data_IF_797508638272
#
_entry.id   IF_797508638272
#
_cell.length_a   1.000
_cell.length_b   1.000
_cell.length_c   1.000
_cell.angle_alpha   90.00
_cell.angle_beta   90.00
_cell.angle_gamma   90.00
#
_symmetry.space_group_name_H-M   'P 1'
#
loop_
_entity.id
_entity.type
_entity.pdbx_description
1 polymer ?
#
# COMPACT_ATOMS: atom_id res chain seq x y z
N UNK A 1 9.47 4.06 -28.99
CA UNK A 1 9.97 3.18 -28.00
C UNK A 1 9.07 2.95 -26.76
N UNK A 2 8.14 2.34 -26.55
CA UNK A 2 7.37 2.16 -25.04
C UNK A 2 8.44 1.50 -24.10
N UNK A 3 9.02 2.38 -23.24
CA UNK A 3 9.51 2.21 -22.02
C UNK A 3 7.86 1.74 -20.99
N UNK A 4 7.37 0.46 -20.74
CA UNK A 4 6.77 0.34 -20.06
C UNK A 4 7.49 1.02 -18.36
N UNK A 5 7.01 1.81 -18.10
CA UNK A 5 7.42 2.00 -16.33
C UNK A 5 6.54 0.76 -15.76
N UNK A 6 7.56 -0.36 -15.87
CA UNK A 6 6.82 -1.68 -14.78
C UNK A 6 7.12 -0.77 -13.33
N UNK A 7 6.17 -0.02 -12.89
CA UNK A 7 5.94 0.10 -11.27
C UNK A 7 7.03 -0.96 -10.19
N UNK A 8 7.89 -0.33 -9.42
CA UNK A 8 8.69 -1.66 -9.06
C UNK A 8 7.89 -1.79 -7.67
N UNK A 9 7.29 -2.97 -7.00
CA UNK A 9 6.57 -3.73 -5.99
C UNK A 9 8.05 -3.77 -4.89
N UNK A 10 8.99 -2.94 -4.93
CA UNK A 10 9.93 -3.41 -3.78
C UNK A 10 9.38 -3.21 -2.48
N UNK A 11 9.83 -3.68 -1.30
CA UNK A 11 9.42 -3.26 -0.11
C UNK A 11 10.12 -1.63 0.36
N UNK A 12 9.10 -1.16 0.68
CA UNK A 12 9.20 0.44 1.32
C UNK A 12 10.37 0.85 2.30
N UNK A 13 11.36 1.52 2.19
CA UNK A 13 12.09 1.58 3.14
C UNK A 13 11.45 2.95 3.82
N UNK A 14 12.21 3.17 5.05
CA UNK A 14 11.73 4.16 5.49
C UNK A 14 12.08 5.75 5.27
N UNK A 15 13.03 5.42 4.56
CA UNK A 15 13.50 6.79 3.74
C UNK A 15 12.37 7.12 2.38
N UNK A 16 12.19 6.68 2.19
CA UNK A 16 10.39 6.48 0.96
C UNK A 16 9.60 7.05 1.70
N UNK A 17 9.23 6.40 3.04
CA UNK A 17 7.84 6.34 3.39
C UNK A 17 8.12 7.84 3.74
N UNK A 18 9.29 8.25 4.57
CA UNK A 18 9.41 10.00 5.22
C UNK A 18 9.60 10.70 4.22
N UNK A 19 10.13 10.54 3.15
CA UNK A 19 9.69 11.38 1.66
C UNK A 19 8.03 11.77 1.55
N UNK A 20 7.72 10.30 1.52
CA UNK A 20 6.03 10.44 0.57
C UNK A 20 5.30 11.29 1.75
N UNK A 21 5.49 10.83 3.27
CA UNK A 21 5.17 11.59 3.97
C UNK A 21 5.14 13.65 4.16
N UNK A 22 6.69 13.73 4.12
CA UNK A 22 6.67 15.04 3.67
C UNK A 22 6.06 15.70 1.95
N UNK A 23 5.99 14.66 1.02
CA UNK A 23 5.43 14.84 0.09
C UNK A 23 3.77 15.84 0.14
N UNK A 24 3.11 14.65 0.77
CA UNK A 24 1.63 14.68 1.30
C UNK A 24 1.37 15.82 2.13
N UNK A 25 2.16 15.86 2.89
CA UNK A 25 2.19 17.59 4.16
C UNK A 25 2.06 18.83 3.26
N UNK A 26 3.52 18.91 2.40
CA UNK A 26 3.54 19.62 1.29
C UNK A 26 2.31 20.18 0.66
N UNK A 27 1.79 18.83 -0.22
CA UNK A 27 0.41 18.93 -0.59
C UNK A 27 -0.73 19.51 -0.03
N UNK A 28 -1.01 19.09 1.42
CA UNK A 28 -1.79 19.19 2.17
C UNK A 28 -1.67 20.96 2.63
N UNK A 29 -1.05 21.27 2.99
CA UNK A 29 -0.82 22.46 3.44
C UNK A 29 -0.86 23.95 2.36
N UNK A 30 -0.36 23.22 0.92
CA UNK A 30 -0.58 24.17 -0.16
C UNK A 30 -1.94 23.96 -0.48
N UNK A 31 -3.08 22.84 -0.71
CA UNK A 31 -4.58 22.83 -0.89
C UNK A 31 -5.29 23.50 0.34
N UNK A 32 -4.88 23.58 1.88
CA UNK A 32 -5.31 24.86 2.45
C UNK A 32 -5.25 25.99 2.38
N UNK A 33 -3.65 26.23 1.76
CA UNK A 33 -3.57 28.06 1.02
C UNK A 33 -4.33 28.09 -0.33
N UNK A 34 -4.43 26.98 -1.09
CA UNK A 34 -5.50 27.56 -1.72
C UNK A 34 -6.46 27.55 -1.51
N UNK A 35 -7.39 26.84 -0.61
CA UNK A 35 -9.12 26.82 -0.83
C UNK A 35 -9.03 28.73 0.43
N UNK A 36 -7.89 28.77 0.73
CA UNK A 36 -8.02 30.03 1.57
C UNK A 36 -7.67 31.55 0.36
N UNK A 37 -6.75 31.78 -0.21
CA UNK A 37 -6.63 32.07 -1.38
C UNK A 37 -7.12 32.31 -2.49
N UNK A 38 -7.72 31.35 -3.12
CA UNK A 38 -7.89 31.13 -4.28
C UNK A 38 -6.91 31.01 -5.69
N UNK A 39 -5.51 31.31 -4.99
CA UNK A 39 -4.09 31.30 -6.07
C UNK A 39 -3.34 29.88 -5.90
N UNK A 40 -3.41 29.09 -6.75
CA UNK A 40 -2.27 28.00 -7.42
C UNK A 40 -1.00 28.38 -6.85
N UNK A 41 -0.26 27.87 -6.42
CA UNK A 41 1.19 27.90 -5.76
C UNK A 41 1.88 27.62 -7.53
N UNK A 42 3.00 28.89 -7.56
CA UNK A 42 3.53 29.00 -8.74
C UNK A 42 4.37 27.81 -8.73
N UNK A 43 5.15 27.77 -7.75
CA UNK A 43 6.15 27.00 -7.42
C UNK A 43 5.75 25.76 -6.47
N UNK A 44 6.53 24.44 -6.83
CA UNK A 44 6.13 23.30 -6.40
C UNK A 44 7.47 22.88 -5.49
N UNK A 45 8.16 23.93 -5.13
CA UNK A 45 9.64 23.51 -4.19
C UNK A 45 8.67 22.13 -3.43
N UNK A 46 9.10 20.99 -3.97
CA UNK A 46 9.71 19.71 -2.58
C UNK A 46 10.95 19.44 -2.72
N UNK A 47 11.31 20.17 -1.57
CA UNK A 47 12.92 19.45 -1.67
C UNK A 47 12.53 18.80 0.17
N UNK A 48 12.76 17.34 -0.33
CA UNK A 48 13.53 16.94 1.01
C UNK A 48 14.74 16.69 1.56
N UNK A 49 14.99 16.69 2.42
CA UNK A 49 16.55 17.27 2.80
C UNK A 49 16.79 15.98 3.87
N UNK A 50 15.85 15.27 4.71
CA UNK A 50 16.11 14.06 5.24
C UNK A 50 16.54 14.35 6.72
N UNK A 51 16.56 15.73 6.99
CA UNK A 51 17.32 16.54 8.00
C UNK A 51 16.71 15.89 9.43
N UNK A 52 17.39 15.90 10.48
CA UNK A 52 16.74 15.45 11.98
C UNK A 52 15.89 16.02 12.25
N UNK A 53 15.81 17.26 12.17
CA UNK A 53 14.22 18.43 12.29
C UNK A 53 13.08 17.78 11.69
N UNK A 54 12.89 17.82 10.22
CA UNK A 54 12.54 17.38 9.19
C UNK A 54 11.98 16.13 9.77
N UNK A 55 12.22 15.36 10.08
CA UNK A 55 12.41 13.77 10.25
C UNK A 55 11.07 14.13 11.72
N UNK A 56 11.95 14.65 12.61
CA UNK A 56 10.91 14.68 13.77
C UNK A 56 9.57 15.20 13.62
N UNK A 57 9.64 16.20 13.12
CA UNK A 57 8.59 16.81 12.54
C UNK A 57 7.66 16.39 12.00
N UNK A 58 7.89 15.17 11.27
CA UNK A 58 7.08 13.96 10.56
C UNK A 58 6.59 13.24 11.11
N UNK A 59 7.09 12.98 12.25
CA UNK A 59 6.97 11.80 13.04
C UNK A 59 5.78 11.83 14.39
N UNK A 60 6.02 13.05 14.65
CA UNK A 60 5.03 14.01 15.57
C UNK A 60 3.92 14.81 14.97
N UNK A 61 3.84 14.20 13.07
CA UNK A 61 2.61 14.51 12.61
C UNK A 61 1.72 13.37 12.40
N UNK A 62 0.17 13.89 12.78
CA UNK A 62 -0.61 12.33 12.92
C UNK A 62 -0.83 11.50 11.05
N UNK A 63 -0.43 12.45 10.48
CA UNK A 63 -0.17 11.60 9.05
C UNK A 63 1.10 10.59 9.27
N UNK A 64 2.29 11.04 9.74
CA UNK A 64 3.80 10.21 9.85
C UNK A 64 3.27 9.06 11.08
N UNK A 65 2.74 9.38 12.17
CA UNK A 65 1.97 8.34 13.08
C UNK A 65 1.45 7.31 12.27
N UNK A 66 0.66 7.65 11.36
CA UNK A 66 -0.73 6.86 10.88
C UNK A 66 0.45 5.89 9.87
N UNK A 67 0.93 7.09 8.86
CA UNK A 67 1.64 6.11 7.59
C UNK A 67 2.57 5.12 8.56
N UNK A 68 2.97 5.12 9.67
CA UNK A 68 4.47 4.38 10.03
C UNK A 68 3.53 3.43 10.34
N UNK A 69 2.81 3.64 11.59
CA UNK A 69 1.90 2.29 11.79
C UNK A 69 1.25 1.63 11.04
N UNK A 70 0.70 1.90 9.97
CA UNK A 70 0.06 0.89 8.81
C UNK A 70 1.36 0.75 8.14
N UNK A 71 2.69 1.29 7.66
CA UNK A 71 3.90 0.38 7.13
C UNK A 71 4.82 -0.29 7.95
N UNK A 72 4.43 -0.09 9.30
CA UNK A 72 5.15 -1.43 10.36
C UNK A 72 3.97 -2.53 10.48
N UNK A 73 3.23 -2.40 10.22
CA UNK A 73 2.36 -3.80 10.11
C UNK A 73 2.62 -4.17 8.35
N UNK A 74 2.29 -3.53 7.40
CA UNK A 74 2.44 -3.94 6.35
C UNK A 74 3.64 -4.64 5.76
N UNK A 75 4.78 -3.85 6.25
CA UNK A 75 6.10 -4.68 6.03
C UNK A 75 6.34 -5.67 6.76
N UNK A 76 6.32 -5.26 8.15
CA UNK A 76 6.97 -6.21 9.39
C UNK A 76 6.11 -7.09 9.86
N UNK A 77 4.66 -6.89 9.81
CA UNK A 77 3.24 -7.66 10.12
C UNK A 77 3.76 -7.47 12.29
N UNK A 78 4.09 -6.21 12.30
CA UNK A 78 3.45 -5.53 13.96
C UNK A 78 2.38 -5.21 14.32
N UNK A 79 1.87 -4.96 15.06
CA UNK A 79 0.39 -4.31 15.29
C UNK A 79 -0.69 -5.37 15.67
N UNK A 80 -0.50 -6.50 15.54
CA UNK A 80 -1.46 -7.82 14.85
C UNK A 80 -3.12 -6.84 16.11
N UNK A 81 -2.37 -7.15 17.78
CA UNK A 81 -3.72 -6.83 18.38
C UNK A 81 -4.31 -5.35 18.17
N UNK A 82 -3.50 -4.56 17.48
CA UNK A 82 -4.66 -3.24 17.12
C UNK A 82 -4.95 -3.59 16.17
N UNK A 83 -4.38 -4.06 14.98
CA UNK A 83 -5.16 -4.27 13.96
C UNK A 83 -6.43 -5.45 14.07
N UNK A 84 -6.75 -6.42 14.88
CA UNK A 84 -7.58 -7.04 15.50
C UNK A 84 -8.80 -6.19 16.26
N UNK A 85 -8.48 -5.31 16.87
CA UNK A 85 -9.05 -4.38 17.54
C UNK A 85 -9.53 -3.51 16.68
N UNK A 86 -9.68 -3.40 15.81
CA UNK A 86 -10.32 -2.26 14.50
C UNK A 86 -9.38 -0.83 14.54
N UNK A 87 -8.05 -0.56 14.78
CA UNK A 87 -7.70 0.08 14.77
C UNK A 87 -6.79 0.92 13.85
N UNK A 88 -7.09 -0.16 12.66
CA UNK A 88 -6.74 0.38 11.04
C UNK A 88 -7.45 1.05 10.84
N UNK A 89 -8.87 1.55 11.25
CA UNK A 89 -9.88 2.05 10.48
C UNK A 89 -9.44 3.03 10.04
N UNK A 90 -9.52 4.27 10.77
CA UNK A 90 -9.34 5.24 10.57
C UNK A 90 -7.80 5.94 9.96
N UNK A 91 -6.73 5.40 10.32
CA UNK A 91 -5.22 5.26 9.75
C UNK A 91 -5.56 4.90 8.23
N UNK A 92 -6.08 4.07 7.77
CA UNK A 92 -5.91 3.83 6.78
C UNK A 92 -7.02 4.59 5.51
N UNK A 93 -8.17 5.15 6.43
CA UNK A 93 -8.96 6.08 5.88
C UNK A 93 -8.27 7.38 5.28
N UNK A 94 -7.57 8.11 6.23
CA UNK A 94 -6.83 9.36 6.13
C UNK A 94 -5.74 8.79 4.76
N UNK A 95 -5.10 7.80 5.33
CA UNK A 95 -3.84 7.34 3.91
C UNK A 95 -4.56 7.70 2.76
N UNK A 96 -5.70 6.89 2.66
CA UNK A 96 -6.34 7.07 1.03
C UNK A 96 -6.64 8.62 0.97
N UNK A 97 -7.64 9.14 1.47
CA UNK A 97 -8.22 10.68 1.24
C UNK A 97 -6.59 11.41 0.58
N UNK A 98 -5.38 11.36 1.71
CA UNK A 98 -3.94 12.06 1.17
C UNK A 98 -3.32 11.39 0.07
N UNK A 99 -3.58 10.05 -0.17
CA UNK A 99 -3.32 9.53 -1.46
C UNK A 99 -4.06 10.01 -2.87
N UNK A 100 -4.99 10.22 -2.98
CA UNK A 100 -6.23 10.80 -3.63
C UNK A 100 -5.75 12.15 -3.61
N UNK A 101 -5.66 12.57 -2.60
CA UNK A 101 -5.25 14.61 -3.04
C UNK A 101 -4.16 14.65 -3.57
N UNK A 102 -3.19 13.87 -3.24
CA UNK A 102 -1.69 13.33 -4.04
C UNK A 102 -1.59 13.16 -5.30
N UNK A 103 -2.66 12.21 -5.97
CA UNK A 103 -2.87 12.00 -7.07
C UNK A 103 -3.78 13.10 -8.43
N UNK A 104 -4.33 14.01 -7.46
CA UNK A 104 -5.18 15.00 -7.84
C UNK A 104 -4.24 16.46 -8.40
N UNK A 105 -3.36 16.63 -7.45
CA UNK A 105 -1.98 17.62 -7.62
C UNK A 105 -0.92 17.32 -9.18
N UNK A 106 -0.50 15.35 -8.78
CA UNK A 106 0.30 14.91 -10.21
C UNK A 106 -0.63 15.12 -11.41
N UNK A 107 -1.77 15.40 -11.61
CA UNK A 107 -2.79 15.49 -12.40
C UNK A 107 -2.69 17.25 -12.80
N UNK A 108 -3.09 17.92 -12.04
CA UNK A 108 -3.04 19.35 -12.28
C UNK A 108 -1.71 19.78 -12.38
N UNK A 109 -0.54 19.73 -11.84
CA UNK A 109 0.36 20.16 -11.80
C UNK A 109 1.68 19.86 -13.37
N UNK A 110 1.22 18.95 -14.40
CA UNK A 110 1.24 19.07 -15.72
C UNK A 110 2.95 18.23 -16.02
N UNK A 111 3.45 18.43 -14.77
CA UNK A 111 4.84 17.86 -15.03
C UNK A 111 4.93 16.76 -14.50
N UNK A 112 4.36 15.41 -15.12
CA UNK A 112 5.04 13.98 -14.70
C UNK A 112 6.50 14.06 -14.69
N UNK A 113 6.70 14.41 -13.54
CA UNK A 113 8.23 14.38 -13.06
C UNK A 113 8.13 13.11 -12.51
N UNK A 114 9.49 12.39 -12.87
CA UNK A 114 9.61 10.60 -12.41
C UNK A 114 9.58 10.30 -11.39
N UNK A 115 10.42 11.22 -10.18
CA UNK A 115 10.27 11.07 -9.01
C UNK A 115 8.88 11.23 -8.36
N UNK A 116 7.86 12.44 -8.60
CA UNK A 116 6.37 12.48 -7.73
C UNK A 116 5.44 11.13 -7.81
N UNK A 117 5.74 11.01 -9.34
CA UNK A 117 5.07 9.63 -9.85
C UNK A 117 5.33 8.50 -8.77
N UNK A 118 6.95 8.05 -8.64
CA UNK A 118 7.47 6.78 -8.00
C UNK A 118 7.18 7.14 -6.02
N UNK A 119 7.08 8.56 -5.31
CA UNK A 119 7.22 8.87 -4.03
C UNK A 119 5.55 8.63 -4.00
N UNK A 120 4.34 9.37 -5.27
CA UNK A 120 2.89 8.58 -4.73
C UNK A 120 2.55 7.56 -5.00
N UNK A 121 3.38 6.27 -5.42
CA UNK A 121 3.50 5.25 -5.26
C UNK A 121 3.55 4.38 -4.49
N UNK A 122 4.22 5.33 -3.03
CA UNK A 122 4.67 4.69 -1.92
C UNK A 122 2.92 4.69 -0.94
N UNK A 123 2.45 5.77 -0.84
CA UNK A 123 1.62 5.57 -0.03
C UNK A 123 0.11 4.49 -1.02
N UNK A 124 0.32 4.32 -2.27
CA UNK A 124 -0.96 3.30 -3.08
C UNK A 124 -0.17 2.10 -1.76
N UNK A 125 1.29 1.96 -2.47
CA UNK A 125 1.42 0.29 -2.01
C UNK A 125 1.48 0.17 -0.45
N UNK A 126 1.74 0.90 0.53
CA UNK A 126 1.31 1.02 1.54
C UNK A 126 0.09 0.45 1.92
N UNK A 127 -1.00 1.37 1.39
CA UNK A 127 -2.23 0.65 1.79
C UNK A 127 -3.10 -0.19 0.83
N UNK A 128 -2.52 -0.60 -0.35
CA UNK A 128 -3.13 -2.68 -0.72
C UNK A 128 -2.19 -3.09 -0.10
N UNK A 129 -1.27 -3.15 0.61
CA UNK A 129 -0.23 -4.20 1.23
C UNK A 129 -1.04 -4.12 2.66
N UNK A 130 -1.46 -3.51 3.38
CA UNK A 130 -2.06 -3.16 4.43
C UNK A 130 -3.52 -4.23 4.06
N UNK A 131 -4.69 -3.71 3.06
CA UNK A 131 -5.34 -4.25 2.99
C UNK A 131 -5.26 -5.77 3.08
N UNK A 132 -4.01 -6.05 1.93
CA UNK A 132 -4.12 -7.25 1.52
C UNK A 132 -3.22 -8.60 2.92
N UNK A 133 -2.69 -7.56 3.63
CA UNK A 133 -2.70 -8.37 5.34
C UNK A 133 -3.91 -8.09 5.94
N UNK A 134 -4.98 -7.61 5.79
CA UNK A 134 -5.85 -7.83 6.73
C UNK A 134 -7.06 -8.77 6.36
N UNK A 135 -7.14 -8.64 5.15
CA UNK A 135 -7.51 -10.38 4.77
C UNK A 135 -6.88 -11.69 4.89
N UNK A 136 -5.48 -11.61 4.79
CA UNK A 136 -4.89 -12.82 4.81
C UNK A 136 -4.60 -12.91 6.73
N UNK A 137 -4.45 -12.22 7.32
CA UNK A 137 -4.11 -12.13 8.83
C UNK A 137 -5.25 -11.95 9.82
N UNK A 138 -6.79 -11.60 9.17
CA UNK A 138 -8.07 -11.12 10.10
C UNK A 138 -8.89 -11.30 9.71
N UNK A 139 -8.68 -12.70 8.25
CA UNK A 139 -9.80 -12.56 7.24
C UNK A 139 -11.22 -11.83 7.14
N UNK A 140 -10.89 -10.46 7.15
CA UNK A 140 -11.95 -9.89 6.79
C UNK A 140 -12.60 -9.38 5.43
N UNK A 141 -13.09 -9.05 5.59
CA UNK A 141 -14.46 -8.73 4.56
C UNK A 141 -14.25 -7.20 4.50
N UNK A 142 -13.04 -6.65 3.37
CA UNK A 142 -12.70 -4.95 3.15
C UNK A 142 -13.66 -4.32 3.31
N UNK A 143 -15.11 -4.78 2.17
CA UNK A 143 -16.00 -3.47 1.99
C UNK A 143 -17.27 -3.96 3.27
N UNK A 144 -16.99 -4.74 3.83
CA UNK A 144 -18.10 -4.50 4.88
C UNK A 144 -17.31 -4.13 5.85
N UNK A 145 -16.13 -4.05 6.40
CA UNK A 145 -15.45 -3.12 7.38
C UNK A 145 -15.61 -1.66 6.71
N UNK A 146 -14.92 -1.10 5.46
CA UNK A 146 -14.58 -0.15 4.99
C UNK A 146 -15.60 0.48 3.75
N UNK A 147 -16.18 -0.17 3.46
CA UNK A 147 -16.94 0.12 1.85
C UNK A 147 -15.28 -0.13 1.12
N UNK A 148 -14.29 -0.73 1.20
CA UNK A 148 -13.00 -0.14 0.47
C UNK A 148 -13.02 -0.42 -0.91
N UNK A 149 -14.03 -1.37 -1.71
CA UNK A 149 -14.25 -1.39 -3.09
C UNK A 149 -14.19 -0.38 -3.82
N UNK A 150 -15.14 0.61 -3.62
CA UNK A 150 -15.18 1.78 -4.21
C UNK A 150 -13.93 2.87 -3.55
N UNK A 151 -13.01 2.60 -2.93
CA UNK A 151 -11.88 3.30 -2.85
C UNK A 151 -10.68 3.02 -3.19
N UNK A 152 -10.70 1.48 -3.29
CA UNK A 152 -9.29 0.59 -3.53
C UNK A 152 -9.78 -0.03 -4.47
N UNK A 153 -10.29 0.12 -6.44
CA UNK A 153 -10.67 -0.68 -6.93
C UNK A 153 -9.75 -1.83 -7.69
N UNK A 154 -8.29 -1.52 -6.86
CA UNK A 154 -7.74 -2.84 -7.42
C UNK A 154 -7.23 -3.90 -6.23
N UNK A 155 -8.33 -3.61 -5.41
CA UNK A 155 -8.68 -5.05 -4.16
C UNK A 155 -9.93 -5.13 -4.27
N UNK A 156 -9.51 -6.98 -4.26
CA UNK A 156 -11.17 -7.70 -4.06
C UNK A 156 -11.50 -7.71 -2.34
N UNK A 157 -12.52 -7.95 -2.14
CA UNK A 157 -13.22 -7.91 -0.84
C UNK A 157 -12.49 -8.93 0.00
N UNK A 158 -12.69 -9.74 -0.12
CA UNK A 158 -11.98 -11.17 0.73
C UNK A 158 -11.03 -11.54 0.33
N UNK A 159 -10.48 -11.81 -1.10
CA UNK A 159 -9.39 -12.75 -1.61
C UNK A 159 -8.30 -11.05 -2.13
N UNK A 160 -7.09 -11.88 -2.25
CA UNK A 160 -6.05 -11.39 -2.88
C UNK A 160 -6.41 -11.44 -4.53
N UNK A 161 -5.97 -9.57 -4.99
CA UNK A 161 -5.55 -9.62 -6.25
C UNK A 161 -3.75 -10.12 -6.74
N UNK A 162 -3.41 -10.06 -7.69
CA UNK A 162 -2.44 -10.82 -8.11
C UNK A 162 -1.10 -9.52 -7.73
N UNK A 163 -1.73 -8.11 -7.80
CA UNK A 163 -1.30 -7.08 -7.12
C UNK A 163 -0.91 -7.21 -5.54
N UNK A 164 -1.70 -7.44 -5.02
CA UNK A 164 -1.79 -7.75 -3.71
C UNK A 164 -1.03 -9.03 -2.99
N UNK A 165 -1.07 -9.93 -3.58
CA UNK A 165 -0.08 -11.02 -3.89
C UNK A 165 1.14 -11.33 -3.95
N UNK A 166 1.59 -10.11 -5.12
CA UNK A 166 2.77 -9.52 -5.33
C UNK A 166 3.34 -8.60 -4.34
N UNK A 167 2.80 -7.86 -3.71
CA UNK A 167 3.17 -7.43 -2.69
C UNK A 167 3.80 -8.12 -1.20
N UNK A 168 2.53 -8.78 -0.77
CA UNK A 168 3.24 -9.68 0.17
C UNK A 168 4.25 -10.52 -0.22
N UNK A 169 4.40 -11.42 -1.24
CA UNK A 169 5.23 -12.07 -1.19
C UNK A 169 6.67 -11.75 -1.47
N UNK A 170 7.01 -10.39 -1.56
CA UNK A 170 7.74 -9.16 -2.08
C UNK A 170 8.43 -9.33 -3.67
N UNK A 171 7.69 -9.92 -4.37
CA UNK A 171 8.30 -9.58 -6.31
C UNK A 171 8.34 -7.95 -6.45
N UNK A 172 9.05 -8.17 -7.49
CA UNK A 172 9.51 -6.71 -7.93
C UNK A 172 8.05 -5.98 -9.14
N UNK A 173 7.90 -7.30 -9.35
CA UNK A 173 6.64 -6.91 -10.51
C UNK A 173 4.88 -7.83 -10.25
N UNK A 174 4.25 -7.69 -10.73
CA UNK A 174 3.51 -8.66 -10.98
C UNK A 174 2.97 -9.64 -12.13
N UNK A 175 4.19 -9.21 -12.61
CA UNK A 175 4.00 -10.64 -13.89
C UNK A 175 5.05 -11.90 -13.38
N UNK A 176 5.56 -11.62 -12.33
CA UNK A 176 6.30 -12.61 -10.94
C UNK A 176 4.82 -14.07 -10.74
N UNK A 177 3.88 -13.32 -10.95
CA UNK A 177 2.65 -13.96 -9.82
C UNK A 177 2.16 -14.51 -11.27
N UNK A 178 1.69 -14.06 -12.46
CA UNK A 178 1.63 -14.41 -13.69
C UNK A 178 2.57 -16.23 -14.00
N UNK A 179 3.52 -15.94 -13.81
CA UNK A 179 4.52 -16.91 -13.51
C UNK A 179 3.92 -17.91 -12.88
N UNK A 180 3.51 -17.75 -11.23
CA UNK A 180 3.21 -18.88 -10.44
C UNK A 180 1.61 -19.47 -10.97
N UNK A 181 1.04 -18.39 -11.45
CA UNK A 181 -0.17 -19.25 -11.91
C UNK A 181 -0.23 -20.34 -13.36
N UNK A 182 0.55 -19.92 -14.17
CA UNK A 182 1.37 -21.10 -15.33
C UNK A 182 2.49 -22.21 -15.13
N UNK A 183 2.67 -22.11 -13.79
CA UNK A 183 3.50 -23.06 -13.32
C UNK A 183 2.87 -24.62 -13.88
N UNK A 184 3.96 -25.20 -14.76
CA UNK A 184 3.18 -26.48 -14.89
C UNK A 184 3.57 -27.77 -14.29
N UNK A 185 4.24 -27.73 -13.22
CA UNK A 185 4.83 -28.48 -11.90
C UNK A 185 3.71 -28.43 -10.60
N UNK A 186 3.51 -26.98 -10.56
CA UNK A 186 2.82 -26.75 -9.50
C UNK A 186 1.87 -25.39 -9.24
N UNK A 187 1.06 -25.11 -9.99
CA UNK A 187 0.42 -23.83 -10.59
C UNK A 187 -0.40 -23.15 -9.61
N UNK A 188 -0.38 -22.17 -9.29
CA UNK A 188 -0.81 -21.41 -8.03
C UNK A 188 -2.61 -21.13 -8.91
N UNK A 189 -2.99 -22.25 -7.88
CA UNK A 189 -4.71 -21.74 -8.04
C UNK A 189 -5.45 -20.77 -7.59
N UNK A 190 -6.23 -20.35 -9.12
CA UNK A 190 -6.65 -18.79 -9.33
C UNK A 190 -7.87 -18.67 -9.27
N UNK A 191 -9.28 -17.86 -8.86
CA UNK A 191 -10.06 -17.56 -9.67
C UNK A 191 -10.61 -16.52 -10.77
N UNK A 192 -11.45 -16.18 -11.77
CA UNK A 192 -11.34 -15.21 -12.49
C UNK A 192 -12.61 -14.50 -12.17
N UNK A 193 -12.63 -13.63 -12.12
CA UNK A 193 -13.80 -12.43 -12.11
C UNK A 193 -13.21 -11.30 -12.92
N UNK A 194 -14.45 -11.09 -13.62
CA UNK A 194 -13.97 -9.94 -15.05
C UNK A 194 -12.59 -10.79 -15.83
N UNK A 195 -11.75 -9.29 -15.95
CA UNK A 195 -10.11 -8.93 -16.37
C UNK A 195 -9.16 -9.64 -15.22
N UNK A 196 -9.61 -9.98 -13.80
CA UNK A 196 -9.16 -9.54 -12.49
C UNK A 196 -8.59 -11.74 -12.57
N UNK A 197 -7.07 -11.76 -12.09
CA UNK A 197 -7.34 -13.13 -11.77
C UNK A 197 -7.21 -13.18 -10.00
N UNK A 198 -7.51 -13.89 -8.99
CA UNK A 198 -7.58 -13.20 -7.75
C UNK A 198 -7.48 -14.87 -7.44
N UNK A 199 -6.91 -14.56 -5.97
CA UNK A 199 -6.07 -15.56 -5.30
C UNK A 199 -6.37 -15.44 -4.24
N UNK A 200 -7.39 -17.37 -4.01
CA UNK A 200 -8.10 -17.14 -2.62
C UNK A 200 -7.47 -16.88 -1.49
N UNK A 201 -7.82 -16.92 -0.46
CA UNK A 201 -7.23 -16.53 0.68
C UNK A 201 -6.38 -17.89 1.11
N UNK A 202 -6.66 -18.84 1.42
CA UNK A 202 -6.42 -19.83 1.95
C UNK A 202 -5.22 -20.45 1.02
N UNK A 203 -5.23 -20.45 -0.38
CA UNK A 203 -3.80 -20.59 -1.03
C UNK A 203 -2.83 -20.19 -0.76
N UNK A 204 -3.24 -18.36 -0.56
CA UNK A 204 -2.35 -17.56 -0.54
C UNK A 204 -1.56 -17.55 0.65
N UNK A 205 -2.08 -18.16 2.12
CA UNK A 205 -1.77 -18.74 3.47
C UNK A 205 -0.90 -19.52 3.48
N UNK A 206 -1.00 -20.65 2.50
CA UNK A 206 -0.52 -21.72 1.93
C UNK A 206 0.97 -21.45 1.24
N UNK A 207 0.78 -20.24 0.53
CA UNK A 207 2.00 -20.15 -0.36
C UNK A 207 2.98 -19.08 -0.03
N UNK A 208 2.69 -17.94 0.46
CA UNK A 208 3.26 -17.16 0.91
C UNK A 208 4.06 -17.44 2.11
N UNK A 209 4.35 -18.68 3.29
CA UNK A 209 5.37 -19.16 4.02
C UNK A 209 6.24 -19.74 3.61
N UNK A 210 6.15 -20.02 1.92
CA UNK A 210 7.16 -20.85 1.12
C UNK A 210 7.93 -19.44 0.58
N UNK A 211 7.56 -18.33 0.86
CA UNK A 211 8.19 -17.05 -0.02
C UNK A 211 9.56 -16.64 0.89
N UNK A 212 10.73 -16.56 0.14
CA UNK A 212 11.53 -16.13 1.02
C UNK A 212 11.85 -14.54 1.51
N UNK A 213 10.60 -14.17 1.00
CA UNK A 213 10.88 -12.33 1.37
C UNK A 213 9.21 -11.94 2.27
N UNK A 214 8.83 -13.13 2.26
CA UNK A 214 7.45 -13.14 2.87
C UNK A 214 7.88 -12.48 4.20
N UNK A 215 7.13 -11.30 4.84
CA UNK A 215 7.71 -11.47 6.49
C UNK A 215 5.96 -11.83 7.75
N UNK A 216 5.74 -13.25 8.18
CA UNK A 216 4.85 -13.97 8.79
C UNK A 216 4.43 -12.21 9.55
N UNK A 217 3.39 -12.49 10.20
CA UNK A 217 2.90 -11.26 11.08
C UNK A 217 2.80 -11.63 12.50
N UNK A 218 3.76 -10.94 13.06
CA UNK A 218 3.84 -11.08 14.56
C UNK A 218 2.54 -11.09 15.37
N UNK A 219 2.86 -12.73 16.34
CA UNK A 219 1.26 -12.88 17.36
C UNK A 219 0.02 -13.55 16.58
N UNK A 220 0.18 -14.09 14.98
CA UNK A 220 -1.00 -14.57 14.08
C UNK A 220 -0.04 -15.98 14.48
N UNK A 221 -1.00 -17.37 13.86
CA UNK A 221 -0.70 -18.43 13.98
C UNK A 221 -1.39 -19.03 12.22
N UNK A 222 -0.27 -19.23 11.57
CA UNK A 222 -0.69 -19.30 10.20
C UNK A 222 -0.85 -20.82 10.00
N UNK A 223 -0.16 -21.63 11.14
CA UNK A 223 -0.36 -23.16 10.98
C UNK A 223 -2.03 -24.02 11.42
N UNK A 224 -2.45 -22.72 11.63
CA UNK A 224 -4.11 -23.48 11.88
C UNK A 224 -5.06 -23.80 10.24
N UNK A 225 -4.31 -23.01 9.55
CA UNK A 225 -5.02 -22.47 8.09
C UNK A 225 -4.21 -23.58 6.94
N UNK A 226 -2.98 -24.45 7.22
CA UNK A 226 -2.56 -24.77 6.77
C UNK A 226 -3.18 -26.56 6.66
N UNK A 227 -4.27 -27.09 5.85
CA UNK A 227 -4.67 -28.18 5.61
C UNK A 227 -3.02 -29.03 5.13
N UNK A 228 -2.89 -30.48 5.83
CA UNK A 228 -2.14 -31.29 5.77
C UNK A 228 -2.70 -32.06 4.55
#
# INVERSE_FOLDING_TARGET
MSTKNETLLSAISLDELNEYCHYTLTCINQTADLANTGDWPDDFLMSWSNTPDEVNALKSSYLGQAMFFLWEYAEFGLHYEDMKAGQFHDPLMQVFRWTALCDAFLLHAGTFGTEDLAIQQVGKQVAYKVLARLKLDLDIDIDDELSASHLFPLSHPTDLTTLEYALLAGFSHVGAVRNEISNKKNPLPVMKEGNQSIIPIEEARNRLFRKRKFVPTRGMDYQKFTTN
#
